data_IF_202649830209
#
_entry.id   IF_202649830209
#
_cell.length_a   1.000
_cell.length_b   1.000
_cell.length_c   1.000
_cell.angle_alpha   90.00
_cell.angle_beta   90.00
_cell.angle_gamma   90.00
#
_symmetry.space_group_name_H-M   'P 1'
#
loop_
_entity.id
_entity.type
_entity.pdbx_description
1 polymer ?
#
# COMPACT_ATOMS: atom_id res chain seq x y z
N UNK A 1 35.47 78.22 17.92
CA UNK A 1 36.31 77.10 16.85
C UNK A 1 35.74 75.79 16.88
N UNK A 2 35.04 74.72 16.30
CA UNK A 2 35.52 73.61 15.68
C UNK A 2 35.67 72.61 16.98
N UNK A 3 35.17 71.23 16.52
CA UNK A 3 34.43 70.29 15.45
C UNK A 3 33.37 69.37 16.46
N UNK A 4 31.97 69.19 16.03
CA UNK A 4 31.86 67.91 16.34
C UNK A 4 32.11 66.55 15.94
N UNK A 5 32.52 65.73 16.70
CA UNK A 5 33.05 64.24 15.51
C UNK A 5 31.39 63.68 15.09
N UNK A 6 31.55 63.69 13.47
CA UNK A 6 30.67 62.94 12.69
C UNK A 6 30.04 61.73 13.15
N UNK A 7 28.79 61.22 13.44
CA UNK A 7 27.46 59.93 13.21
C UNK A 7 28.01 59.69 11.91
N UNK A 8 28.89 58.03 12.39
CA UNK A 8 29.20 57.54 11.28
C UNK A 8 28.22 56.75 11.15
N UNK A 9 27.52 57.18 10.09
CA UNK A 9 25.82 56.21 10.04
C UNK A 9 26.48 55.06 9.71
N UNK A 10 26.11 53.50 10.47
CA UNK A 10 26.50 52.34 10.06
C UNK A 10 25.41 51.70 9.25
N UNK A 11 25.66 51.68 7.86
CA UNK A 11 24.59 51.18 7.12
C UNK A 11 24.58 49.74 7.77
N UNK A 12 22.78 49.39 8.03
CA UNK A 12 22.86 47.77 7.84
C UNK A 12 22.60 47.50 6.93
N UNK A 13 23.62 46.81 6.51
CA UNK A 13 23.14 45.52 5.32
C UNK A 13 22.21 44.49 5.19
N UNK A 14 21.24 45.14 5.08
CA UNK A 14 20.52 43.74 5.02
C UNK A 14 20.55 42.77 4.48
N UNK A 15 21.13 41.69 5.42
CA UNK A 15 21.41 40.20 4.90
C UNK A 15 20.25 39.40 4.05
N UNK A 16 19.72 39.18 3.19
CA UNK A 16 19.04 38.98 1.98
C UNK A 16 19.12 37.63 2.67
N UNK A 17 17.98 37.17 3.50
CA UNK A 17 17.95 35.72 3.86
C UNK A 17 17.29 35.22 2.61
N UNK A 18 18.59 34.45 2.16
CA UNK A 18 18.46 33.53 0.95
C UNK A 18 17.24 32.48 1.43
N UNK A 19 15.69 32.92 0.81
CA UNK A 19 15.09 31.63 0.44
C UNK A 19 15.40 30.49 0.62
N UNK A 20 15.04 29.61 1.36
CA UNK A 20 15.20 28.34 1.47
C UNK A 20 14.51 27.69 0.53
N UNK A 21 15.31 27.30 -0.79
CA UNK A 21 14.93 26.24 -1.47
C UNK A 21 13.49 25.16 -0.77
N UNK A 22 12.77 25.40 -1.00
CA UNK A 22 11.09 24.15 -0.79
C UNK A 22 12.01 22.91 -1.04
N UNK A 23 12.53 22.08 -0.68
CA UNK A 23 12.80 20.60 -0.83
C UNK A 23 11.12 20.00 -1.08
N UNK A 24 11.21 19.69 -2.57
CA UNK A 24 9.93 18.98 -3.04
C UNK A 24 9.69 17.95 -1.80
N UNK A 25 8.86 18.11 -0.73
CA UNK A 25 8.53 16.63 -0.10
C UNK A 25 7.34 16.03 -0.68
N UNK A 26 7.40 14.24 -1.83
CA UNK A 26 6.91 13.73 -2.12
C UNK A 26 5.43 13.86 -1.32
N UNK A 27 4.80 14.61 -1.71
CA UNK A 27 3.74 14.70 -0.84
C UNK A 27 2.42 13.27 -1.19
N UNK A 28 2.03 12.34 0.15
CA UNK A 28 1.54 11.28 -0.51
C UNK A 28 -0.16 11.67 -0.37
N UNK A 29 -0.64 11.01 -1.35
CA UNK A 29 -1.97 11.67 -1.76
C UNK A 29 -2.98 11.70 -0.64
N UNK A 30 -4.06 12.07 -0.20
CA UNK A 30 -4.94 11.99 0.63
C UNK A 30 -5.19 10.22 1.52
N UNK A 31 -5.82 9.95 0.27
CA UNK A 31 -6.30 8.73 0.18
C UNK A 31 -4.78 7.23 1.01
N UNK A 32 -3.85 7.58 0.18
CA UNK A 32 -2.88 6.61 0.99
C UNK A 32 -2.38 7.01 2.26
N UNK A 33 -2.69 8.14 2.98
CA UNK A 33 -2.55 8.98 4.39
C UNK A 33 -3.44 7.90 4.96
N UNK A 34 -4.88 8.12 4.47
CA UNK A 34 -6.20 7.30 5.28
C UNK A 34 -5.55 5.96 5.60
N UNK A 35 -5.46 5.29 4.50
CA UNK A 35 -5.25 3.90 4.21
C UNK A 35 -3.97 3.45 5.16
N UNK A 36 -3.07 4.30 5.67
CA UNK A 36 -1.63 4.21 6.39
C UNK A 36 -2.28 4.22 7.76
N UNK A 37 -2.82 5.60 7.73
CA UNK A 37 -3.17 5.54 9.19
C UNK A 37 -3.83 4.69 9.96
N UNK A 38 -5.15 4.55 8.52
CA UNK A 38 -6.36 3.30 9.32
C UNK A 38 -6.43 2.42 8.72
N UNK A 39 -5.40 1.41 8.94
CA UNK A 39 -5.52 0.22 7.36
C UNK A 39 -6.78 -0.93 7.86
N UNK A 40 -7.39 -0.85 7.05
CA UNK A 40 -8.54 -1.84 7.37
C UNK A 40 -8.06 -3.41 7.23
N UNK A 41 -8.75 -4.46 7.72
CA UNK A 41 -8.78 -5.45 7.76
C UNK A 41 -7.18 -6.40 7.72
N UNK A 42 -6.19 -5.51 8.72
CA UNK A 42 -5.14 -6.10 9.31
C UNK A 42 -5.43 -7.31 10.21
N UNK A 43 -4.62 -8.17 9.98
CA UNK A 43 -5.09 -9.31 10.59
C UNK A 43 -4.38 -10.54 10.30
N UNK A 44 -4.40 -11.90 10.52
CA UNK A 44 -4.16 -12.66 9.82
C UNK A 44 -5.30 -14.00 10.44
N UNK A 45 -5.43 -14.89 9.38
CA UNK A 45 -6.29 -16.17 8.98
C UNK A 45 -5.68 -17.48 9.61
N UNK A 46 -6.09 -18.39 9.79
CA UNK A 46 -5.73 -19.92 10.12
C UNK A 46 -5.70 -20.49 8.55
N UNK A 47 -4.22 -19.99 7.93
CA UNK A 47 -4.07 -20.57 6.92
C UNK A 47 -3.72 -22.72 6.33
N UNK A 48 -4.06 -23.26 7.44
CA UNK A 48 -4.13 -24.49 6.89
C UNK A 48 -5.98 -24.95 7.28
N UNK A 49 -6.55 -23.76 7.34
CA UNK A 49 -8.40 -24.20 6.85
C UNK A 49 -8.72 -24.43 5.57
N UNK A 50 -8.92 -25.30 4.97
CA UNK A 50 -9.70 -25.48 3.57
C UNK A 50 -10.22 -24.23 3.01
N UNK A 51 -11.04 -23.77 3.56
CA UNK A 51 -11.78 -22.21 2.94
C UNK A 51 -10.87 -21.11 2.85
N UNK A 52 -9.49 -21.47 3.61
CA UNK A 52 -8.85 -20.03 3.30
C UNK A 52 -7.27 -20.45 2.59
N UNK A 53 -7.46 -18.57 1.46
CA UNK A 53 -6.36 -19.08 0.47
C UNK A 53 -5.21 -18.29 0.75
N UNK A 54 -3.88 -18.64 1.16
CA UNK A 54 -2.92 -17.45 1.60
C UNK A 54 -2.27 -17.35 0.25
N UNK A 55 -1.59 -15.89 0.13
CA UNK A 55 -0.72 -15.29 -0.97
C UNK A 55 0.43 -14.49 -0.45
N UNK A 56 1.59 -15.23 -0.08
CA UNK A 56 2.61 -14.28 0.06
C UNK A 56 4.04 -13.96 -0.59
N UNK A 57 3.82 -12.54 -1.34
CA UNK A 57 4.23 -11.82 -2.12
C UNK A 57 5.56 -11.21 -1.63
N UNK A 58 6.11 -10.72 -2.44
CA UNK A 58 7.65 -9.93 -2.57
C UNK A 58 8.75 -10.50 -2.00
N UNK A 59 9.77 -9.72 -1.72
CA UNK A 59 11.15 -10.31 -1.48
C UNK A 59 11.44 -9.11 0.26
N UNK A 60 12.04 -9.83 0.89
CA UNK A 60 12.74 -8.67 2.42
C UNK A 60 13.92 -7.87 1.35
N UNK A 61 14.75 -8.46 0.33
CA UNK A 61 15.65 -7.61 0.21
C UNK A 61 15.33 -6.26 -1.11
N UNK A 62 14.05 -6.26 -1.26
CA UNK A 62 13.41 -5.33 -2.26
C UNK A 62 12.96 -4.24 -1.15
N UNK A 63 12.68 -4.90 0.27
CA UNK A 63 11.79 -4.30 1.59
C UNK A 63 10.51 -4.11 1.19
N UNK A 64 9.82 -4.96 0.13
CA UNK A 64 8.77 -5.25 -0.09
C UNK A 64 7.86 -6.38 0.31
N UNK A 65 7.38 -6.96 1.31
CA UNK A 65 6.60 -7.96 1.49
C UNK A 65 4.95 -8.02 1.78
N UNK A 66 4.21 -8.59 1.06
CA UNK A 66 3.15 -8.85 1.41
C UNK A 66 2.17 -10.20 1.15
N UNK A 67 1.82 -10.55 2.70
CA UNK A 67 0.93 -11.18 2.98
C UNK A 67 -0.34 -11.23 3.01
N UNK A 68 -1.65 -12.06 1.83
CA UNK A 68 -2.86 -11.65 1.71
C UNK A 68 -3.56 -13.13 1.92
N UNK A 69 -4.84 -12.84 3.11
CA UNK A 69 -5.46 -14.09 3.16
C UNK A 69 -6.70 -13.79 2.78
N UNK A 70 -7.55 -15.08 2.37
CA UNK A 70 -9.07 -14.81 1.94
C UNK A 70 -9.77 -16.04 2.22
N UNK A 71 -10.99 -15.91 3.01
CA UNK A 71 -12.00 -16.77 3.44
C UNK A 71 -13.29 -17.03 2.30
N UNK A 72 -13.12 -18.14 1.82
CA UNK A 72 -14.49 -18.12 0.88
C UNK A 72 -15.24 -19.32 1.35
N UNK A 73 -16.64 -18.72 1.17
CA UNK A 73 -17.98 -19.36 1.64
C UNK A 73 -17.79 -20.80 0.64
N UNK A 74 -19.02 -21.60 0.66
CA UNK A 74 -19.64 -22.20 -0.35
C UNK A 74 -20.20 -22.19 -1.24
N UNK A 75 -20.85 -20.91 -1.02
CA UNK A 75 -21.03 -20.57 -2.93
C UNK A 75 -19.87 -20.42 -3.52
N UNK A 76 -18.64 -19.71 -3.18
CA UNK A 76 -17.59 -18.90 -3.78
C UNK A 76 -17.14 -17.94 -4.02
N UNK A 77 -18.16 -17.19 -2.63
CA UNK A 77 -17.45 -16.04 -2.36
C UNK A 77 -16.28 -15.47 -1.66
N UNK A 78 -15.89 -14.53 -1.42
CA UNK A 78 -15.32 -14.13 -0.71
C UNK A 78 -15.77 -13.49 0.91
N UNK A 79 -15.90 -13.72 1.58
CA UNK A 79 -16.76 -13.51 2.77
C UNK A 79 -15.79 -12.14 4.12
N UNK A 80 -14.02 -12.86 3.81
CA UNK A 80 -13.37 -11.84 4.57
C UNK A 80 -11.80 -12.23 4.02
N UNK A 81 -11.13 -11.05 4.28
CA UNK A 81 -10.20 -10.61 3.36
C UNK A 81 -9.11 -9.76 4.78
N UNK A 82 -7.37 -10.89 5.16
CA UNK A 82 -6.86 -10.06 6.36
C UNK A 82 -5.50 -9.84 5.17
N UNK A 83 -4.46 -8.87 5.74
CA UNK A 83 -3.57 -8.85 5.06
C UNK A 83 -2.45 -8.21 6.13
N UNK A 84 -1.01 -8.75 5.94
CA UNK A 84 -0.27 -8.10 6.79
C UNK A 84 1.10 -7.60 6.00
N UNK A 85 1.16 -6.42 5.72
CA UNK A 85 2.80 -6.24 4.79
C UNK A 85 3.52 -5.45 5.44
N UNK A 86 4.89 -5.58 4.59
CA UNK A 86 5.85 -5.02 5.40
C UNK A 86 6.61 -4.29 3.89
N UNK A 87 6.41 -2.89 4.13
CA UNK A 87 6.91 -2.02 2.83
C UNK A 87 6.74 -0.36 2.91
N UNK A 88 6.61 0.10 1.84
CA UNK A 88 6.67 1.65 2.05
C UNK A 88 4.94 2.28 2.56
N UNK A 89 4.67 2.79 2.59
CA UNK A 89 3.25 3.79 3.17
C UNK A 89 1.72 3.54 1.79
N UNK A 90 2.89 3.58 1.03
CA UNK A 90 2.17 3.34 -0.25
C UNK A 90 1.79 1.48 -0.56
N UNK A 91 2.96 0.70 0.17
CA UNK A 91 2.47 -0.61 -0.43
C UNK A 91 1.33 -1.29 0.67
N UNK A 92 1.23 -0.37 1.75
CA UNK A 92 0.43 -0.41 3.11
C UNK A 92 -1.03 -0.03 2.53
N UNK A 93 -0.86 1.35 2.04
CA UNK A 93 -2.31 1.17 1.15
C UNK A 93 -3.20 0.59 0.24
N UNK A 94 -1.79 0.14 -0.36
CA UNK A 94 -2.59 -1.13 -1.78
C UNK A 94 -3.16 -1.76 -0.86
N UNK A 95 -2.61 -2.48 -0.29
CA UNK A 95 -2.30 -4.02 0.27
C UNK A 95 -3.59 -3.93 1.53
N UNK A 96 -3.92 -2.18 1.40
CA UNK A 96 -5.62 -2.09 2.64
C UNK A 96 -6.71 -1.88 2.23
N UNK A 97 -6.71 -1.19 0.62
CA UNK A 97 -7.79 -1.09 -0.24
C UNK A 97 -7.97 -2.57 -1.06
N UNK A 98 -6.82 -3.13 -1.48
CA UNK A 98 -7.47 -4.37 -2.24
C UNK A 98 -7.54 -5.96 -1.15
N UNK A 99 -7.66 -5.52 0.12
CA UNK A 99 -8.31 -6.16 0.76
C UNK A 99 -10.46 -5.89 1.36
N UNK A 100 -9.75 -4.46 0.66
CA UNK A 100 -11.59 -3.82 0.59
C UNK A 100 -12.38 -4.44 -0.29
N UNK A 101 -11.55 -4.50 -1.23
CA UNK A 101 -12.03 -4.17 -2.84
C UNK A 101 -12.73 -5.96 -2.92
N UNK A 102 -11.83 -7.06 -2.45
CA UNK A 102 -11.74 -8.35 -2.75
C UNK A 102 -12.81 -8.62 -1.86
N UNK A 103 -13.15 -8.58 -0.63
CA UNK A 103 -14.47 -8.55 0.26
C UNK A 103 -15.82 -8.67 -0.73
N UNK A 104 -16.61 -9.69 -0.17
CA UNK A 104 -18.08 -9.92 -1.33
C UNK A 104 -17.50 -9.81 -2.53
N UNK A 105 -16.79 -10.07 -3.22
CA UNK A 105 -16.43 -10.49 -4.42
C UNK A 105 -16.34 -12.19 -4.52
N UNK A 106 -16.62 -12.74 -5.87
CA UNK A 106 -16.62 -14.00 -6.10
C UNK A 106 -14.80 -14.13 -6.65
N UNK A 107 -14.44 -15.45 -6.41
CA UNK A 107 -12.91 -15.87 -7.31
C UNK A 107 -12.80 -14.81 -8.62
N UNK A 108 -13.69 -15.00 -9.31
CA UNK A 108 -13.21 -14.74 -10.49
C UNK A 108 -13.08 -12.81 -10.83
N UNK A 109 -13.90 -12.24 -10.40
CA UNK A 109 -14.12 -10.75 -9.96
C UNK A 109 -13.00 -10.29 -9.41
N UNK A 110 -12.23 -11.10 -8.34
CA UNK A 110 -11.34 -10.58 -7.75
C UNK A 110 -9.99 -11.25 -8.53
N UNK A 111 -9.91 -11.58 -9.08
CA UNK A 111 -8.84 -11.93 -10.26
C UNK A 111 -8.64 -11.06 -11.31
N UNK A 112 -10.15 -10.70 -11.51
CA UNK A 112 -10.10 -9.41 -12.75
C UNK A 112 -9.81 -8.03 -12.28
N UNK A 113 -8.88 -7.94 -10.69
CA UNK A 113 -8.57 -6.55 -10.18
C UNK A 113 -7.47 -6.36 -10.62
N UNK A 114 -7.06 -5.20 -11.22
CA UNK A 114 -5.98 -4.97 -11.75
C UNK A 114 -5.06 -3.83 -10.88
N UNK A 115 -3.64 -4.09 -10.99
CA UNK A 115 -2.58 -2.90 -10.26
C UNK A 115 -2.91 -1.31 -11.28
N UNK A 116 -3.56 -1.40 -12.40
CA UNK A 116 -3.71 0.01 -13.27
C UNK A 116 -5.30 0.53 -12.16
N UNK A 117 -6.24 -0.05 -11.67
CA UNK A 117 -7.09 0.49 -10.88
C UNK A 117 -6.75 0.93 -9.45
N UNK A 118 -5.76 0.01 -8.72
CA UNK A 118 -5.80 0.50 -7.64
C UNK A 118 -4.29 1.55 -7.81
N UNK A 119 -3.65 1.61 -8.65
CA UNK A 119 -2.88 2.76 -8.70
C UNK A 119 -3.56 4.14 -8.75
N UNK A 120 -4.80 4.05 -9.92
CA UNK A 120 -5.51 5.28 -10.10
C UNK A 120 -6.39 5.86 -9.17
N UNK A 121 -6.78 4.85 -8.30
CA UNK A 121 -7.52 5.31 -6.79
C UNK A 121 -6.70 5.51 -5.90
N UNK A 122 -5.63 5.57 -5.63
CA UNK A 122 -4.55 6.04 -4.67
C UNK A 122 -3.82 6.99 -5.83
N UNK A 123 -4.11 7.71 -6.71
CA UNK A 123 -3.38 8.21 -7.35
C UNK A 123 -1.68 8.13 -7.03
N UNK A 124 -1.27 6.74 -7.29
CA UNK A 124 0.03 6.70 -6.98
C UNK A 124 1.21 7.32 -7.94
N UNK A 125 2.25 7.76 -7.77
CA UNK A 125 3.45 8.17 -8.83
C UNK A 125 4.05 7.29 -9.65
N UNK A 126 4.38 7.50 -10.71
CA UNK A 126 4.82 6.50 -11.60
C UNK A 126 5.94 5.53 -10.28
N UNK A 127 6.88 6.45 -9.96
CA UNK A 127 7.96 5.76 -9.12
C UNK A 127 7.25 4.34 -7.93
N UNK A 128 5.75 4.79 -7.99
CA UNK A 128 5.31 3.62 -6.81
C UNK A 128 4.30 2.68 -7.41
N UNK A 129 4.30 2.43 -9.03
CA UNK A 129 3.41 1.65 -9.32
C UNK A 129 4.08 0.09 -8.79
N UNK A 130 5.17 -0.02 -8.41
CA UNK A 130 5.19 -1.86 -7.67
C UNK A 130 4.56 -2.29 -6.74
N UNK A 131 3.76 -0.94 -5.89
CA UNK A 131 3.10 -0.85 -4.63
C UNK A 131 1.51 -1.44 -5.33
N UNK A 132 1.23 -1.03 -6.33
CA UNK A 132 0.20 -1.49 -7.03
C UNK A 132 0.35 -3.00 -7.60
N UNK A 133 1.43 -3.84 -8.14
CA UNK A 133 1.57 -4.76 -8.57
C UNK A 133 2.00 -5.76 -7.60
N UNK A 134 2.75 -5.44 -6.48
CA UNK A 134 2.64 -6.44 -5.55
C UNK A 134 1.00 -6.77 -4.89
N UNK A 135 0.42 -5.82 -4.68
CA UNK A 135 -1.38 -6.11 -4.20
C UNK A 135 -2.10 -6.79 -5.51
N UNK A 136 -1.77 -6.50 -7.11
CA UNK A 136 -2.11 -7.20 -7.49
C UNK A 136 -2.33 -9.47 -7.40
N UNK A 137 -0.58 -9.06 -7.44
CA UNK A 137 0.29 -10.51 -7.32
C UNK A 137 -0.46 -11.34 -5.79
N UNK A 138 -0.06 -10.59 -4.44
CA UNK A 138 -0.70 -10.98 -3.66
C UNK A 138 -2.37 -11.56 -3.99
N UNK A 139 -3.33 -11.05 -4.57
CA UNK A 139 -4.46 -11.72 -4.95
C UNK A 139 -4.65 -12.87 -5.32
N UNK A 140 -3.85 -12.74 -7.06
CA UNK A 140 -3.40 -13.76 -7.30
C UNK A 140 -2.49 -15.18 -6.89
N UNK A 141 -1.65 -15.02 -6.08
CA UNK A 141 -1.50 -15.76 -5.35
C UNK A 141 -2.44 -16.91 -4.11
N UNK A 142 -3.14 -15.75 -3.74
CA UNK A 142 -4.31 -16.21 -2.49
C UNK A 142 -5.58 -16.99 -3.39
N UNK A 143 -5.85 -16.37 -4.01
CA UNK A 143 -6.50 -17.01 -5.58
C UNK A 143 -6.08 -18.78 -5.42
N UNK A 144 -4.58 -18.21 -6.30
CA UNK A 144 -4.30 -20.13 -6.77
C UNK A 144 -4.13 -20.87 -5.33
N UNK A 145 -4.10 -20.54 -4.47
CA UNK A 145 -3.53 -21.26 -3.50
C UNK A 145 -5.05 -21.96 -3.11
N UNK A 146 -5.50 -21.29 -2.55
CA UNK A 146 -6.95 -21.42 -2.26
C UNK A 146 -7.94 -22.84 -3.73
N UNK A 147 -7.65 -22.50 -5.21
CA UNK A 147 -7.96 -23.28 -6.15
C UNK A 147 -6.95 -24.71 -5.78
N UNK A 148 -5.86 -25.14 -5.35
CA UNK A 148 -5.04 -25.39 -5.06
C UNK A 148 -5.46 -26.07 -4.26
N UNK A 149 -5.72 -26.18 -3.16
CA UNK A 149 -6.42 -26.82 -1.90
C UNK A 149 -7.56 -27.71 -2.02
N UNK A 150 -8.49 -26.72 -2.89
CA UNK A 150 -9.91 -27.49 -3.28
C UNK A 150 -9.78 -28.75 -4.67
N UNK A 151 -8.75 -28.38 -5.49
CA UNK A 151 -8.50 -29.51 -6.13
C UNK A 151 -8.06 -30.69 -5.29
N UNK A 152 -6.97 -30.51 -4.86
CA UNK A 152 -6.13 -31.58 -3.60
C UNK A 152 -7.23 -32.52 -2.81
N UNK A 153 -8.10 -31.83 -2.51
CA UNK A 153 -9.28 -32.07 -1.52
C UNK A 153 -10.44 -33.34 -2.58
N UNK A 154 -10.30 -32.95 -3.71
CA UNK A 154 -11.34 -33.44 -4.58
C UNK A 154 -10.83 -34.92 -4.88
N UNK A 155 -9.48 -34.68 -5.09
CA UNK A 155 -8.78 -35.63 -5.40
C UNK A 155 -8.32 -36.83 -4.41
N UNK A 156 -8.84 -36.80 -3.25
CA UNK A 156 -8.43 -37.20 -1.82
C UNK A 156 -9.85 -38.13 -1.69
N UNK A 157 -10.56 -37.79 -2.07
CA UNK A 157 -12.13 -38.29 -1.65
C UNK A 157 -12.06 -39.11 -2.52
#
# INVERSE_FOLDING_TARGET
MSLLPTLTRLSLRSASMGRLATVPVAQYHEKVIDHYENPRNVGKMDGKSPNVGTGLVGAPACGDVMKLQIQVDEDGQIVDAKFKTFGCGSAIASSSLATEWIKGKNLDQAGQIKNSEIAKELSLPPVKLHCSMLAEDAIRAALKDYKTKREAMTKAN
#
